data_IF_727765307121
#
_entry.id   IF_727765307121
#
_cell.length_a   1.000
_cell.length_b   1.000
_cell.length_c   1.000
_cell.angle_alpha   90.00
_cell.angle_beta   90.00
_cell.angle_gamma   90.00
#
_symmetry.space_group_name_H-M   'P 1'
#
loop_
_entity.id
_entity.type
_entity.pdbx_description
1 polymer ?
#
# COMPACT_ATOMS: atom_id res chain seq x y z
N UNK A 1 -0.96 4.06 19.69
CA UNK A 1 -0.83 4.72 18.13
C UNK A 1 -2.16 4.51 17.73
N UNK A 2 -2.84 5.16 16.88
CA UNK A 2 -3.60 4.97 16.12
C UNK A 2 -3.91 3.92 14.63
N UNK A 3 -2.90 3.98 14.12
CA UNK A 3 -2.72 3.07 13.13
C UNK A 3 -1.32 2.72 13.17
N UNK A 4 -1.21 1.68 12.49
CA UNK A 4 -0.06 0.97 11.74
C UNK A 4 0.30 0.93 10.43
N UNK A 5 0.98 1.70 9.79
CA UNK A 5 1.32 1.63 8.22
C UNK A 5 2.53 0.85 7.76
N UNK A 6 1.91 -0.15 7.48
CA UNK A 6 2.86 -1.14 7.04
C UNK A 6 3.06 -1.37 5.26
N UNK A 7 4.33 -0.96 5.05
CA UNK A 7 5.03 -0.79 3.76
C UNK A 7 5.96 -1.96 2.97
N UNK A 8 5.70 -2.13 2.14
CA UNK A 8 6.26 -3.12 1.71
C UNK A 8 7.68 -2.77 0.82
N UNK A 9 8.91 -3.92 1.09
CA UNK A 9 10.25 -3.46 -0.10
C UNK A 9 10.78 -4.62 -0.36
N UNK A 10 11.88 -4.10 -1.08
CA UNK A 10 12.66 -5.31 -1.61
C UNK A 10 13.82 -5.15 -2.62
N UNK A 11 14.86 -3.89 -2.48
CA UNK A 11 15.91 -3.69 -3.08
C UNK A 11 15.74 -2.65 -3.65
N UNK A 12 14.88 -1.27 -3.09
CA UNK A 12 14.55 -0.98 -3.56
C UNK A 12 14.52 0.78 -2.66
N UNK A 13 16.25 0.96 -2.42
CA UNK A 13 16.54 2.41 -1.50
C UNK A 13 15.80 3.28 -1.85
N UNK A 14 16.27 3.83 -3.16
CA UNK A 14 15.91 5.13 -3.46
C UNK A 14 14.59 5.37 -3.45
N UNK A 15 13.76 4.24 -3.77
CA UNK A 15 12.20 4.51 -3.80
C UNK A 15 11.42 5.03 -2.55
N UNK A 16 12.12 3.80 -1.71
CA UNK A 16 11.53 3.77 -0.17
C UNK A 16 12.16 4.75 0.43
N UNK A 17 13.23 5.28 0.16
CA UNK A 17 13.75 7.07 0.93
C UNK A 17 12.63 7.73 0.72
N UNK A 18 12.24 8.19 -1.00
CA UNK A 18 11.05 9.33 -1.28
C UNK A 18 10.25 8.67 -0.45
N UNK A 19 9.39 7.76 -0.27
CA UNK A 19 8.26 7.18 0.45
C UNK A 19 8.47 7.34 1.79
N UNK A 20 9.31 7.24 2.61
CA UNK A 20 9.59 7.60 3.93
C UNK A 20 9.39 8.91 3.95
N UNK A 21 10.38 10.10 3.17
CA UNK A 21 10.19 11.42 3.45
C UNK A 21 8.79 12.02 3.36
N UNK A 22 7.81 11.57 2.28
CA UNK A 22 6.19 11.06 1.93
C UNK A 22 5.85 10.95 3.28
N UNK A 23 6.20 9.79 4.11
CA UNK A 23 5.42 9.46 5.67
C UNK A 23 6.03 10.75 6.70
N UNK A 24 7.05 11.44 6.72
CA UNK A 24 7.78 12.09 7.82
C UNK A 24 7.24 13.17 7.71
N UNK A 25 6.29 13.84 6.85
CA UNK A 25 5.12 15.19 6.69
C UNK A 25 4.11 14.96 6.64
N UNK A 26 3.71 13.90 7.08
CA UNK A 26 2.07 13.40 7.28
C UNK A 26 1.48 13.84 8.53
N UNK A 27 -0.07 14.88 7.89
CA UNK A 27 -0.91 15.64 8.99
C UNK A 27 -0.91 15.23 10.44
N UNK A 28 -1.36 13.47 10.30
CA UNK A 28 -1.60 12.96 11.47
C UNK A 28 -0.23 12.37 11.63
N UNK A 29 0.04 12.37 13.09
CA UNK A 29 1.71 11.93 13.54
C UNK A 29 1.78 11.11 14.57
N UNK A 30 0.26 10.37 14.86
CA UNK A 30 0.18 9.41 15.79
C UNK A 30 -0.19 7.78 15.11
N UNK A 31 1.03 7.73 14.08
CA UNK A 31 0.66 6.22 13.76
C UNK A 31 2.30 5.60 13.63
N UNK A 32 2.60 4.35 13.32
CA UNK A 32 3.82 3.79 13.70
C UNK A 32 4.22 3.16 12.27
N UNK A 33 5.33 2.85 11.92
CA UNK A 33 5.90 2.34 10.49
C UNK A 33 6.12 0.93 10.86
N UNK A 34 5.77 0.22 9.84
CA UNK A 34 6.55 -1.30 9.68
C UNK A 34 6.72 -1.64 8.47
N UNK A 35 8.18 -1.83 8.19
CA UNK A 35 8.35 -2.20 7.05
C UNK A 35 8.41 -3.90 7.01
N UNK A 36 7.88 -4.30 5.83
CA UNK A 36 7.83 -6.01 5.17
C UNK A 36 8.61 -5.05 4.32
N UNK A 37 9.98 -6.18 4.76
CA UNK A 37 11.27 -6.07 3.85
C UNK A 37 11.71 -7.27 3.29
N UNK A 38 11.00 -7.96 1.95
CA UNK A 38 11.31 -9.37 1.50
C UNK A 38 12.72 -10.05 1.00
N UNK A 39 13.73 -9.96 2.07
CA UNK A 39 15.20 -10.24 1.99
C UNK A 39 16.03 -9.43 1.37
N UNK A 40 15.39 -7.63 1.30
CA UNK A 40 16.85 -6.82 1.12
C UNK A 40 17.96 -6.61 1.72
N UNK A 41 19.19 -6.30 1.04
CA UNK A 41 20.28 -5.65 1.35
C UNK A 41 20.43 -5.15 2.48
N UNK A 42 21.54 -4.85 2.97
CA UNK A 42 21.83 -4.13 4.04
C UNK A 42 21.48 -2.78 4.06
N UNK A 43 21.35 -2.10 2.71
CA UNK A 43 21.90 -0.78 2.73
C UNK A 43 20.07 -0.48 2.81
N UNK A 44 19.26 -1.33 2.99
CA UNK A 44 17.86 -0.59 3.07
C UNK A 44 17.48 -0.56 4.35
N UNK A 45 18.12 -1.91 5.70
CA UNK A 45 18.37 -1.42 6.83
C UNK A 45 19.43 -0.15 7.67
N UNK A 46 20.00 0.38 6.92
CA UNK A 46 20.91 1.35 7.01
C UNK A 46 19.76 2.65 6.49
N UNK A 47 19.56 2.62 5.51
CA UNK A 47 18.41 3.86 5.09
C UNK A 47 16.96 4.05 6.19
N UNK A 48 16.83 2.57 6.69
CA UNK A 48 15.50 3.06 7.76
C UNK A 48 16.42 3.48 8.72
N UNK A 49 17.69 2.69 9.28
CA UNK A 49 18.10 3.45 10.59
C UNK A 49 18.54 4.75 10.55
N UNK A 50 18.78 5.67 9.37
CA UNK A 50 19.74 7.06 9.12
C UNK A 50 17.88 7.96 9.20
N UNK A 51 16.84 7.08 8.45
CA UNK A 51 15.87 7.83 8.57
C UNK A 51 14.59 7.83 10.08
N UNK A 52 15.19 7.04 10.65
CA UNK A 52 14.22 6.66 11.61
C UNK A 52 14.61 8.10 12.73
N UNK A 53 15.03 8.98 13.04
CA UNK A 53 14.87 9.97 13.76
C UNK A 53 13.96 11.02 13.32
N UNK A 54 13.39 11.07 12.15
CA UNK A 54 12.65 11.73 11.37
C UNK A 54 11.00 11.44 11.43
N UNK A 55 10.72 10.75 12.44
CA UNK A 55 9.99 10.03 12.80
C UNK A 55 9.65 10.15 14.57
N UNK A 56 8.38 10.18 14.87
CA UNK A 56 7.99 10.44 16.14
C UNK A 56 7.75 9.09 16.93
N UNK A 57 7.72 7.77 16.12
CA UNK A 57 7.32 6.78 16.65
C UNK A 57 8.51 5.82 15.90
N UNK A 58 9.03 4.86 16.79
CA UNK A 58 10.18 3.83 15.87
C UNK A 58 9.99 3.42 14.68
N UNK A 59 10.31 3.11 13.33
CA UNK A 59 10.40 2.41 12.75
C UNK A 59 10.37 0.84 12.81
N UNK A 60 9.59 -0.24 12.81
CA UNK A 60 9.43 -1.41 13.26
C UNK A 60 10.13 -2.29 11.79
N UNK A 61 11.49 -2.62 11.89
CA UNK A 61 11.87 -3.23 10.38
C UNK A 61 11.55 -4.98 10.79
N UNK A 62 10.69 -5.08 9.82
CA UNK A 62 10.52 -6.80 9.81
C UNK A 62 11.47 -7.70 8.42
N UNK A 63 12.06 -8.71 8.51
CA UNK A 63 12.73 -8.55 7.59
C UNK A 63 13.49 -10.09 7.72
N UNK A 64 13.41 -10.90 6.25
CA UNK A 64 13.39 -12.43 6.37
C UNK A 64 14.95 -12.51 5.04
N UNK A 65 15.77 -13.48 5.21
CA UNK A 65 15.99 -14.08 4.34
C UNK A 65 15.48 -14.28 2.72
N UNK A 66 16.12 -13.90 2.34
CA UNK A 66 15.82 -13.73 0.30
C UNK A 66 15.65 -14.84 0.12
N UNK A 67 14.35 -15.65 -0.22
CA UNK A 67 13.98 -16.91 -0.96
C UNK A 67 13.09 -16.61 -2.29
N UNK A 68 13.62 -15.31 -2.70
CA UNK A 68 12.71 -14.96 -3.66
C UNK A 68 11.27 -14.49 -3.24
N UNK A 69 10.53 -14.41 -4.17
CA UNK A 69 9.20 -13.61 -3.74
C UNK A 69 8.24 -14.03 -2.42
N UNK A 70 8.51 -13.37 -2.01
CA UNK A 70 7.67 -14.03 -0.68
C UNK A 70 6.82 -12.67 -0.07
N UNK A 71 6.14 -11.57 -0.72
CA UNK A 71 5.86 -10.45 -0.16
C UNK A 71 4.43 -11.19 0.66
N UNK A 72 3.85 -12.39 0.50
CA UNK A 72 2.69 -12.07 1.11
C UNK A 72 2.96 -12.97 2.73
N UNK A 73 4.70 -13.81 3.00
CA UNK A 73 4.79 -14.55 3.82
C UNK A 73 5.54 -13.14 5.03
N UNK A 74 5.73 -11.98 4.20
CA UNK A 74 6.55 -11.05 5.05
C UNK A 74 5.35 -10.09 5.39
N UNK A 75 4.27 -9.90 4.59
CA UNK A 75 3.53 -8.93 4.87
C UNK A 75 2.66 -9.48 6.28
N UNK A 76 2.13 -11.01 6.62
CA UNK A 76 1.99 -11.36 7.52
C UNK A 76 2.58 -11.63 8.72
N UNK A 77 3.94 -11.72 8.15
CA UNK A 77 4.74 -11.33 9.38
C UNK A 77 4.65 -9.74 10.17
N UNK A 78 4.76 -8.54 8.90
CA UNK A 78 4.48 -7.52 9.79
C UNK A 78 3.19 -7.29 10.39
N UNK A 79 1.88 -7.87 9.82
CA UNK A 79 0.47 -7.81 10.23
C UNK A 79 0.81 -8.05 11.87
N UNK A 80 1.58 -9.48 12.11
CA UNK A 80 1.65 -9.48 13.74
C UNK A 80 2.55 -8.76 14.40
N UNK A 81 3.41 -8.28 13.98
CA UNK A 81 4.46 -7.15 14.60
C UNK A 81 3.74 -5.84 14.78
N UNK A 82 2.58 -5.78 14.10
CA UNK A 82 2.04 -4.18 14.09
C UNK A 82 1.64 -4.04 15.91
N UNK A 83 1.48 -2.78 16.08
CA UNK A 83 0.96 -2.47 17.75
C UNK A 83 -0.48 -2.34 17.64
N UNK A 84 -1.17 -1.22 16.55
CA UNK A 84 -2.30 -1.00 16.32
C UNK A 84 -3.51 -1.55 15.94
N UNK A 85 -4.62 -1.55 15.85
CA UNK A 85 -5.70 -2.25 15.65
C UNK A 85 -5.80 -2.16 13.77
N UNK A 86 -5.68 -0.85 13.72
CA UNK A 86 -6.24 -0.34 12.42
C UNK A 86 -4.84 -0.20 11.43
N UNK A 87 -4.79 -0.91 10.68
CA UNK A 87 -3.47 -1.15 9.62
C UNK A 87 -3.90 -0.94 8.04
N UNK A 88 -3.31 -0.04 7.63
CA UNK A 88 -2.68 0.85 6.53
C UNK A 88 -1.69 0.15 5.86
N UNK A 89 -1.50 -0.50 4.54
CA UNK A 89 -0.77 -1.64 3.43
C UNK A 89 -0.45 -0.40 2.41
N UNK A 90 0.59 0.03 1.74
CA UNK A 90 1.30 0.34 0.58
C UNK A 90 2.94 -0.50 0.65
N UNK A 91 3.03 0.33 -0.90
CA UNK A 91 4.17 -0.59 -1.36
C UNK A 91 5.25 1.24 -1.41
N UNK A 92 6.94 0.42 -0.93
CA UNK A 92 7.97 0.86 -1.15
C UNK A 92 8.54 1.91 -2.03
N UNK A 93 7.34 2.18 -3.53
CA UNK A 93 7.34 3.32 -4.34
C UNK A 93 6.36 4.15 -4.57
N UNK A 94 5.57 4.24 -3.57
CA UNK A 94 4.04 5.25 -3.05
C UNK A 94 4.16 5.89 -2.53
N UNK A 95 4.63 7.20 -2.60
CA UNK A 95 5.02 8.29 -2.03
C UNK A 95 3.20 8.87 -1.42
N UNK A 96 3.09 9.15 -0.49
CA UNK A 96 1.86 9.11 0.13
C UNK A 96 1.53 11.21 0.45
N UNK A 97 0.60 11.56 -0.21
CA UNK A 97 0.20 12.73 0.01
C UNK A 97 0.14 13.19 1.22
N UNK A 98 0.30 14.49 2.34
CA UNK A 98 0.78 14.80 3.44
C UNK A 98 -0.80 14.47 4.17
N UNK A 99 -1.69 14.20 3.75
CA UNK A 99 -3.31 14.52 4.60
C UNK A 99 -3.30 12.58 4.25
N UNK A 100 -2.62 11.47 3.47
CA UNK A 100 -2.65 10.03 3.34
C UNK A 100 -3.07 9.14 4.69
N UNK A 101 -2.63 9.49 5.60
CA UNK A 101 -2.94 8.41 6.98
C UNK A 101 -4.50 8.98 7.61
N UNK A 102 -4.61 10.69 7.66
CA UNK A 102 -5.61 11.37 8.29
C UNK A 102 -6.68 10.95 7.31
N UNK A 103 -7.24 10.84 6.00
CA UNK A 103 -8.15 9.94 5.36
C UNK A 103 -8.28 8.40 5.28
N UNK A 104 -7.36 7.71 5.57
CA UNK A 104 -7.21 6.52 6.62
C UNK A 104 -8.04 6.66 7.35
N UNK A 105 -7.78 7.04 8.49
CA UNK A 105 -8.30 7.06 9.86
C UNK A 105 -9.93 7.94 9.74
N UNK A 106 -9.87 9.03 9.02
CA UNK A 106 -11.12 9.64 8.69
C UNK A 106 -12.57 8.30 7.72
N UNK A 107 -12.05 7.62 7.26
CA UNK A 107 -12.85 7.18 5.97
C UNK A 107 -13.40 5.61 6.67
N UNK A 108 -12.36 4.57 7.75
CA UNK A 108 -12.46 4.23 8.34
C UNK A 108 -14.25 3.86 9.10
N UNK A 109 -13.90 2.21 9.45
CA UNK A 109 -15.61 1.85 9.06
C UNK A 109 -15.31 0.28 10.04
N UNK A 110 -15.97 -0.06 11.64
CA UNK A 110 -16.34 -1.13 11.35
C UNK A 110 -17.35 -2.11 10.20
N UNK A 111 -16.55 -3.41 10.24
CA UNK A 111 -17.51 -4.14 8.92
C UNK A 111 -16.74 -3.90 7.55
N UNK A 112 -16.11 -2.58 7.56
CA UNK A 112 -15.43 -2.12 5.72
C UNK A 112 -13.96 -2.36 6.06
N UNK A 113 -13.44 -2.46 4.72
CA UNK A 113 -11.98 -1.78 4.50
C UNK A 113 -12.08 -1.18 3.32
N UNK A 114 -11.14 -0.26 3.28
CA UNK A 114 -10.64 1.14 2.55
C UNK A 114 -9.76 -0.10 1.46
N UNK A 115 -10.00 0.89 -0.04
CA UNK A 115 -10.10 0.86 -1.53
C UNK A 115 -9.09 2.22 -1.66
N UNK A 116 -8.50 2.59 -1.46
CA UNK A 116 -7.51 3.76 -1.92
C UNK A 116 -6.86 4.42 -3.99
N UNK A 117 -6.14 5.19 -3.68
CA UNK A 117 -6.03 5.03 -5.34
C UNK A 117 -4.43 5.91 -5.59
N UNK A 118 -4.29 5.52 -6.54
CA UNK A 118 -2.69 5.79 -6.93
C UNK A 118 -2.78 6.73 -8.30
N UNK A 119 -1.68 7.63 -8.14
CA UNK A 119 -1.58 8.39 -9.73
C UNK A 119 0.26 7.86 -9.70
N UNK A 120 -0.10 6.78 -11.03
CA UNK A 120 1.08 6.87 -11.57
C UNK A 120 2.12 7.76 -12.63
N UNK A 121 3.43 7.82 -11.97
CA UNK A 121 4.36 8.51 -12.99
C UNK A 121 4.97 7.78 -13.80
N UNK A 122 5.25 8.01 -14.76
CA UNK A 122 6.77 7.86 -15.75
C UNK A 122 8.04 7.64 -15.06
N UNK A 123 8.83 6.92 -15.39
CA UNK A 123 10.11 6.48 -15.15
C UNK A 123 11.02 8.29 -14.91
N UNK A 124 10.78 8.49 -15.68
CA UNK A 124 11.67 9.87 -15.79
C UNK A 124 11.09 10.88 -15.14
N UNK A 125 9.90 11.20 -14.92
CA UNK A 125 9.41 12.20 -13.56
C UNK A 125 9.86 11.48 -12.25
N UNK A 126 9.27 9.97 -12.25
CA UNK A 126 9.78 9.39 -10.86
C UNK A 126 10.84 9.75 -10.23
N UNK A 127 11.99 9.43 -11.15
CA UNK A 127 13.57 9.93 -10.56
C UNK A 127 14.06 11.73 -10.12
N UNK A 128 12.70 12.15 -11.00
CA UNK A 128 13.43 14.19 -10.72
C UNK A 128 12.57 14.66 -9.13
N UNK A 129 12.05 14.01 -9.13
CA UNK A 129 11.31 14.00 -7.69
C UNK A 129 12.61 13.48 -6.66
N UNK A 130 12.60 15.41 -6.35
CA UNK A 130 13.91 15.54 -4.83
C UNK A 130 12.85 15.70 -3.69
N UNK A 131 13.66 15.32 -2.51
CA UNK A 131 13.05 15.40 -1.02
C UNK A 131 11.99 16.68 -0.83
N UNK A 132 12.66 17.90 -1.27
CA UNK A 132 12.09 19.36 -1.26
C UNK A 132 10.97 19.03 -1.81
N UNK A 133 10.75 18.21 -3.31
CA UNK A 133 9.17 18.26 -3.69
C UNK A 133 8.23 17.60 -2.98
N UNK A 134 8.43 16.48 -2.14
CA UNK A 134 8.10 15.84 -1.15
C UNK A 134 7.28 16.09 -0.02
N UNK A 135 8.88 17.28 0.58
CA UNK A 135 8.36 18.01 1.76
C UNK A 135 7.25 19.12 1.23
N UNK A 136 7.07 19.81 0.30
CA UNK A 136 6.71 21.39 -0.14
C UNK A 136 5.05 20.45 -1.01
N UNK A 137 5.04 19.31 -1.17
CA UNK A 137 3.86 18.86 -2.15
C UNK A 137 4.11 19.01 -3.43
N UNK A 138 5.35 19.40 -4.18
CA UNK A 138 5.21 19.62 -4.99
C UNK A 138 5.16 18.66 -6.14
N UNK A 139 5.06 17.67 -6.02
CA UNK A 139 5.16 16.46 -7.08
C UNK A 139 3.77 16.21 -7.13
N UNK A 140 2.59 16.62 -6.19
CA UNK A 140 1.23 16.48 -6.29
C UNK A 140 0.33 17.57 -6.67
N UNK A 141 1.48 18.35 -7.58
CA UNK A 141 0.62 19.99 -8.16
C UNK A 141 0.82 19.58 -9.69
N UNK A 142 -0.41 20.02 -10.28
CA UNK A 142 -0.11 19.73 -11.90
C UNK A 142 0.40 20.35 -12.19
N UNK A 143 0.79 22.19 -11.92
CA UNK A 143 2.04 22.79 -12.00
C UNK A 143 3.29 22.04 -12.42
N UNK A 144 3.67 21.71 -11.33
CA UNK A 144 5.23 20.93 -11.03
C UNK A 144 5.26 19.67 -12.11
N UNK A 145 4.02 18.67 -12.22
CA UNK A 145 3.77 17.90 -13.16
C UNK A 145 3.74 18.09 -14.77
N UNK A 146 3.37 19.44 -14.59
CA UNK A 146 3.39 19.92 -16.18
C UNK A 146 5.08 20.93 -17.12
N UNK A 147 5.30 21.57 -16.00
CA UNK A 147 6.71 21.96 -16.17
C UNK A 147 7.25 20.78 -15.93
N UNK A 148 7.36 19.57 -15.75
CA UNK A 148 8.36 18.10 -15.82
C UNK A 148 8.23 17.55 -16.41
N UNK A 149 7.39 18.10 -17.88
CA UNK A 149 6.77 17.12 -19.20
C UNK A 149 5.89 15.96 -18.85
N UNK A 150 5.18 16.18 -18.13
CA UNK A 150 4.05 15.54 -17.58
C UNK A 150 2.98 15.90 -18.79
N UNK A 151 1.96 15.27 -19.49
CA UNK A 151 1.24 14.86 -19.97
C UNK A 151 -0.15 15.18 -19.52
N UNK A 152 -0.99 15.73 -19.34
CA UNK A 152 -1.85 15.89 -18.27
C UNK A 152 -3.18 15.35 -18.96
N UNK A 153 -3.92 14.38 -17.86
CA UNK A 153 -5.09 14.34 -18.81
C UNK A 153 -6.36 13.69 -17.80
N UNK A 154 -7.33 13.32 -17.98
CA UNK A 154 -8.45 12.55 -17.35
C UNK A 154 -8.18 12.53 -15.81
N UNK A 155 -6.96 11.31 -15.57
CA UNK A 155 -6.78 10.64 -14.65
C UNK A 155 -6.02 11.74 -13.33
N UNK A 156 -5.41 12.88 -14.01
CA UNK A 156 -5.05 14.04 -13.04
C UNK A 156 -5.79 14.96 -12.28
N UNK A 157 -7.45 14.35 -12.40
CA UNK A 157 -8.45 14.73 -11.06
C UNK A 157 -8.08 14.20 -9.81
N UNK A 158 -7.50 13.06 -10.17
CA UNK A 158 -7.17 12.31 -8.97
C UNK A 158 -6.21 12.79 -7.68
N UNK A 159 -5.69 14.26 -8.30
CA UNK A 159 -4.64 15.10 -7.81
C UNK A 159 -5.54 15.80 -7.19
N UNK A 160 -6.50 16.28 -6.93
CA UNK A 160 -7.64 17.28 -6.37
C UNK A 160 -7.44 17.66 -5.12
N UNK A 161 -6.86 18.77 -4.60
CA UNK A 161 -6.82 18.90 -3.02
C UNK A 161 -8.05 19.44 -2.67
N UNK A 162 -9.27 19.95 -3.00
CA UNK A 162 -10.85 19.88 -3.25
C UNK A 162 -11.64 18.74 -2.70
N UNK A 163 -11.72 18.70 -1.60
CA UNK A 163 -12.52 17.29 -0.41
C UNK A 163 -13.92 17.54 -1.01
N UNK A 164 -14.49 18.20 -1.30
CA UNK A 164 -15.91 17.98 -2.59
C UNK A 164 -15.94 16.93 -3.74
N UNK A 165 -14.68 18.05 -4.40
CA UNK A 165 -14.55 17.15 -5.53
C UNK A 165 -14.07 15.46 -5.57
N UNK A 166 -12.70 15.45 -4.64
CA UNK A 166 -12.53 14.33 -4.17
C UNK A 166 -13.72 12.95 -3.85
N UNK A 167 -14.76 13.74 -2.87
CA UNK A 167 -15.68 13.17 -2.47
C UNK A 167 -16.97 12.72 -3.24
N UNK A 168 -17.14 13.56 -4.11
CA UNK A 168 -17.85 13.32 -5.56
C UNK A 168 -17.71 12.06 -6.51
N UNK A 169 -15.99 12.35 -6.71
CA UNK A 169 -15.38 11.81 -7.58
C UNK A 169 -15.41 10.07 -6.96
N UNK A 170 -14.83 10.45 -5.90
CA UNK A 170 -15.54 8.57 -5.03
C UNK A 170 -16.45 8.25 -5.25
N UNK A 171 -17.70 8.70 -5.10
CA UNK A 171 -19.27 8.76 -5.35
C UNK A 171 -19.51 8.28 -6.61
N UNK A 172 -19.27 8.73 -7.65
CA UNK A 172 -19.45 9.03 -9.31
C UNK A 172 -18.69 7.25 -9.53
N UNK A 173 -17.16 7.34 -9.24
CA UNK A 173 -16.11 6.58 -10.00
C UNK A 173 -16.51 5.55 -10.08
N UNK A 174 -17.64 4.41 -11.14
CA UNK A 174 -17.95 2.76 -11.10
C UNK A 174 -16.37 1.90 -11.11
N UNK A 175 -15.74 2.09 -10.55
CA UNK A 175 -14.54 0.81 -10.27
C UNK A 175 -14.81 0.01 -9.02
N UNK A 176 -14.45 -1.60 -9.13
CA UNK A 176 -14.49 -2.57 -8.42
C UNK A 176 -13.69 -2.22 -7.33
N UNK A 177 -14.20 -1.70 -6.33
CA UNK A 177 -13.61 -1.86 -4.82
C UNK A 177 -12.39 -3.02 -3.90
N UNK A 178 -11.76 -2.88 -4.88
CA UNK A 178 -11.05 -4.62 -4.26
C UNK A 178 -9.99 -3.92 -3.36
N UNK A 179 -9.45 -5.00 -2.36
CA UNK A 179 -8.22 -4.46 -1.75
C UNK A 179 -7.24 -4.77 -2.49
N UNK A 180 -6.20 -3.92 -2.23
CA UNK A 180 -4.80 -3.73 -3.75
C UNK A 180 -3.76 -3.19 -2.61
N UNK A 181 -2.69 -3.75 -2.96
CA UNK A 181 -1.41 -3.52 -1.85
C UNK A 181 -0.84 -2.17 -2.09
N UNK A 182 -1.31 -1.94 -2.75
CA UNK A 182 -0.47 -0.07 -2.36
C UNK A 182 -0.98 1.18 -1.52
N UNK A 183 -2.45 0.88 -1.21
CA UNK A 183 -3.45 1.19 -1.02
C UNK A 183 -4.43 0.75 0.02
N UNK A 184 -4.56 -0.04 0.31
CA UNK A 184 -5.97 0.00 1.39
C UNK A 184 -5.26 0.07 2.60
N UNK A 185 -6.50 -0.42 3.50
CA UNK A 185 -6.60 -0.32 5.43
C UNK A 185 -7.69 -1.18 5.61
N UNK A 186 -7.80 -1.52 6.71
CA UNK A 186 -8.52 -2.19 7.25
C UNK A 186 -8.64 -2.82 8.69
N UNK A 187 -9.23 -3.27 9.64
CA UNK A 187 -8.93 -3.48 11.17
C UNK A 187 -8.23 -4.48 10.94
N UNK A 188 -7.31 -4.67 12.26
CA UNK A 188 -6.25 -5.88 12.25
C UNK A 188 -7.20 -7.08 12.48
N UNK A 189 -8.23 -7.11 13.45
CA UNK A 189 -9.14 -8.42 13.74
C UNK A 189 -9.72 -9.01 12.58
N UNK A 190 -10.06 -8.18 11.72
CA UNK A 190 -10.63 -9.12 10.25
C UNK A 190 -9.60 -9.30 9.49
N UNK A 191 -8.79 -8.71 9.32
CA UNK A 191 -7.44 -9.70 8.49
C UNK A 191 -7.26 -10.70 9.01
N UNK A 192 -6.44 -11.14 10.79
CA UNK A 192 -6.82 -12.01 11.16
C UNK A 192 -7.98 -12.74 11.04
N UNK A 193 -9.29 -12.58 10.79
CA UNK A 193 -10.47 -13.72 10.96
C UNK A 193 -10.12 -14.46 9.23
N UNK A 194 -9.79 -13.91 8.48
CA UNK A 194 -9.56 -14.42 7.14
C UNK A 194 -7.54 -15.28 6.99
N UNK A 195 -7.04 -15.24 7.95
CA UNK A 195 -5.68 -15.64 8.36
C UNK A 195 -4.85 -15.05 6.74
N UNK A 196 -5.37 -13.63 7.48
CA UNK A 196 -4.08 -12.87 6.17
C UNK A 196 -4.13 -12.86 5.20
N UNK A 197 -2.78 -12.79 4.35
CA UNK A 197 -2.56 -13.45 2.57
C UNK A 197 -1.92 -14.42 2.97
N UNK A 198 -2.09 -15.44 1.82
CA UNK A 198 -2.09 -16.53 1.06
C UNK A 198 -0.87 -16.81 0.74
N UNK A 199 0.52 -17.67 1.71
CA UNK A 199 1.45 -18.03 1.33
C UNK A 199 1.80 -18.20 0.24
N UNK A 200 1.00 -18.91 -0.54
CA UNK A 200 0.98 -19.62 -1.96
C UNK A 200 0.68 -18.86 -3.05
N UNK A 201 0.76 -18.11 -2.64
CA UNK A 201 0.74 -16.85 -3.89
C UNK A 201 1.62 -16.36 -4.09
N UNK A 202 2.36 -16.09 -5.45
CA UNK A 202 3.27 -15.19 -5.61
C UNK A 202 3.02 -13.87 -6.22
N UNK A 203 3.59 -12.55 -7.21
CA UNK A 203 3.36 -11.93 -7.55
C UNK A 203 1.93 -12.62 -8.61
N UNK A 204 1.05 -11.33 -8.40
CA UNK A 204 -0.29 -10.90 -9.13
C UNK A 204 -1.59 -11.32 -8.81
N UNK A 205 -2.17 -10.58 -7.78
CA UNK A 205 -3.62 -10.78 -7.60
C UNK A 205 -3.77 -11.43 -6.43
N UNK A 206 -2.80 -11.59 -5.12
CA UNK A 206 -2.24 -12.02 -3.87
C UNK A 206 -2.97 -11.27 -3.16
N UNK A 207 -3.20 -10.03 -3.33
CA UNK A 207 -4.16 -8.86 -2.32
C UNK A 207 -5.15 -8.80 -2.45
N UNK A 208 -6.07 -9.10 -4.04
CA UNK A 208 -7.12 -8.79 -4.49
C UNK A 208 -7.90 -10.55 -4.04
N UNK A 209 -6.92 -11.49 -3.72
CA UNK A 209 -7.17 -12.92 -3.37
C UNK A 209 -8.00 -12.76 -1.47
N UNK A 210 -7.11 -12.16 -0.80
CA UNK A 210 -7.35 -11.70 0.53
C UNK A 210 -8.63 -10.87 0.19
N UNK A 211 -9.25 -9.55 -0.31
CA UNK A 211 -9.89 -9.11 -0.33
C UNK A 211 -10.88 -10.01 -0.71
N UNK A 212 -10.95 -10.48 -1.49
CA UNK A 212 -12.01 -11.74 -1.85
C UNK A 212 -12.65 -12.46 -1.14
N UNK A 213 -11.46 -13.23 -0.04
CA UNK A 213 -12.27 -13.75 1.07
C UNK A 213 -12.72 -13.16 2.29
N UNK A 214 -11.98 -11.41 2.69
CA UNK A 214 -13.01 -10.50 3.07
C UNK A 214 -14.15 -10.39 2.61
N UNK A 215 -14.92 -10.63 1.57
CA UNK A 215 -16.03 -10.55 0.95
C UNK A 215 -16.60 -11.53 1.43
N UNK A 216 -15.97 -12.72 1.32
CA UNK A 216 -16.62 -13.91 1.71
C UNK A 216 -17.17 -13.99 3.04
N UNK A 217 -16.38 -13.06 3.89
CA UNK A 217 -16.53 -13.49 5.44
C UNK A 217 -17.47 -12.24 6.02
N UNK A 218 -17.97 -11.58 4.72
CA UNK A 218 -19.15 -10.72 4.93
C UNK A 218 -18.92 -9.20 4.68
N UNK A 219 -17.68 -8.61 4.60
CA UNK A 219 -17.36 -7.58 4.89
C UNK A 219 -17.54 -6.64 3.66
N UNK A 220 -17.76 -5.08 3.90
CA UNK A 220 -18.03 -4.45 2.73
C UNK A 220 -16.66 -3.42 2.39
N UNK A 221 -16.80 -2.55 1.28
CA UNK A 221 -15.79 -2.23 1.08
C UNK A 221 -16.23 -0.66 0.55
N UNK A 222 -15.13 0.53 0.85
CA UNK A 222 -15.28 2.03 0.44
C UNK A 222 -13.86 2.30 -0.43
N UNK A 223 -14.29 2.62 -1.52
CA UNK A 223 -13.35 3.53 -2.46
C UNK A 223 -13.15 4.93 -1.81
N UNK A 224 -11.68 5.11 -1.60
CA UNK A 224 -11.23 6.62 -1.12
C UNK A 224 -10.19 6.95 -2.23
N UNK A 225 -10.47 6.46 -3.59
CA UNK A 225 -9.32 6.47 -4.42
C UNK A 225 -9.27 8.17 -4.79
N UNK A 226 -9.62 9.34 -4.52
CA UNK A 226 -9.67 11.01 -4.58
C UNK A 226 -9.25 11.19 -3.57
N UNK A 227 -9.50 10.56 -2.12
CA UNK A 227 -9.35 11.16 -0.75
C UNK A 227 -7.81 10.71 -0.12
N UNK A 228 -8.08 9.55 0.07
CA UNK A 228 -5.92 9.10 0.26
C UNK A 228 -5.39 8.56 -1.20
N UNK A 229 -4.63 9.41 -1.85
CA UNK A 229 -3.50 9.34 -2.77
C UNK A 229 -2.58 9.55 -2.65
N UNK A 230 -2.12 8.48 -3.24
CA UNK A 230 -0.38 8.32 -3.38
C UNK A 230 0.19 8.39 -4.80
N UNK A 231 1.25 8.86 -4.68
CA UNK A 231 2.11 9.21 -6.10
C UNK A 231 2.83 7.64 -6.62
N UNK A 232 2.55 6.44 -7.57
CA UNK A 232 3.57 5.37 -7.65
C UNK A 232 4.66 5.90 -8.62
N UNK A 233 5.84 5.59 -7.93
CA UNK A 233 6.84 5.78 -8.71
C UNK A 233 6.88 4.62 -10.04
N UNK A 234 7.57 4.86 -11.10
CA UNK A 234 7.76 3.92 -11.98
C UNK A 234 8.92 2.91 -11.79
N UNK A 235 8.69 1.43 -11.84
CA UNK A 235 10.05 0.55 -11.75
C UNK A 235 10.22 -0.39 -13.02
N UNK A 236 10.75 -1.21 -13.29
CA UNK A 236 10.85 -2.84 -14.06
C UNK A 236 9.83 -3.62 -13.09
N UNK A 237 9.39 -4.70 -13.89
CA UNK A 237 8.83 -5.73 -13.18
C UNK A 237 9.35 -6.86 -13.61
N UNK A 238 10.69 -7.26 -13.16
CA UNK A 238 11.21 -8.56 -13.82
C UNK A 238 10.79 -9.99 -13.14
N UNK A 239 9.80 -9.90 -11.92
CA UNK A 239 9.49 -11.41 -11.37
C UNK A 239 8.21 -11.57 -11.79
N UNK A 240 7.45 -11.09 -12.30
CA UNK A 240 6.04 -11.44 -13.29
C UNK A 240 6.10 -12.54 -14.40
N UNK A 241 5.63 -13.58 -14.43
CA UNK A 241 5.23 -14.88 -15.28
C UNK A 241 3.74 -15.01 -15.61
N UNK A 242 3.98 -15.50 -16.80
CA UNK A 242 2.25 -15.95 -17.21
C UNK A 242 1.87 -17.29 -16.24
N UNK A 243 2.81 -17.78 -16.07
CA UNK A 243 2.22 -19.32 -15.26
C UNK A 243 2.23 -18.82 -14.00
N UNK A 244 2.74 -18.05 -13.21
CA UNK A 244 2.25 -17.33 -11.96
C UNK A 244 1.03 -16.73 -11.85
N UNK A 245 0.21 -15.75 -12.44
CA UNK A 245 -0.37 -15.07 -12.80
C UNK A 245 -1.99 -16.63 -13.36
N UNK A 246 -1.06 -17.73 -13.79
CA UNK A 246 -2.44 -18.63 -14.02
C UNK A 246 -2.46 -19.19 -12.62
N UNK A 247 -1.91 -19.68 -12.17
CA UNK A 247 -1.90 -20.25 -10.39
C UNK A 247 -2.62 -19.19 -9.52
N UNK A 248 -2.41 -18.40 -9.53
CA UNK A 248 -2.71 -17.76 -8.69
C UNK A 248 -4.71 -17.30 -8.98
N UNK A 249 -4.63 -17.75 -10.63
CA UNK A 249 -6.25 -17.47 -10.56
C UNK A 249 -7.20 -18.51 -10.37
N UNK A 250 -6.51 -19.80 -10.62
CA UNK A 250 -6.71 -20.72 -10.19
C UNK A 250 -6.87 -20.95 -8.72
N UNK A 251 -6.20 -20.36 -8.08
CA UNK A 251 -6.62 -20.40 -6.62
C UNK A 251 -7.84 -19.20 -6.13
N UNK A 252 -7.65 -18.32 -6.85
CA UNK A 252 -8.85 -17.23 -6.77
C UNK A 252 -10.28 -17.65 -7.29
N UNK A 253 -10.19 -18.60 -8.49
CA UNK A 253 -11.47 -18.89 -9.13
C UNK A 253 -11.64 -20.15 -8.20
N UNK A 254 -10.78 -21.04 -7.12
CA UNK A 254 -11.56 -21.66 -6.35
C UNK A 254 -12.10 -21.33 -5.12
N UNK A 255 -11.24 -20.34 -4.54
CA UNK A 255 -11.75 -19.56 -3.59
C UNK A 255 -13.21 -19.18 -3.72
N UNK A 256 -13.50 -18.43 -4.66
CA UNK A 256 -14.92 -17.78 -5.20
C UNK A 256 -15.74 -18.68 -5.09
N UNK A 257 -15.30 -20.22 -5.74
CA UNK A 257 -16.69 -20.92 -6.21
C UNK A 257 -16.76 -21.31 -4.82
N UNK A 258 -16.04 -21.78 -4.30
CA UNK A 258 -15.97 -22.67 -2.60
C UNK A 258 -16.54 -21.72 -1.39
N UNK A 259 -16.48 -20.15 -1.79
CA UNK A 259 -16.65 -19.42 -0.68
C UNK A 259 -15.62 -19.24 0.25
N UNK A 260 -14.39 -19.50 0.12
CA UNK A 260 -13.28 -19.81 1.44
C UNK A 260 -13.33 -18.59 1.72
N UNK A 261 -13.46 -18.36 3.27
CA UNK A 261 -12.95 -17.48 4.12
C UNK A 261 -11.60 -17.17 4.53
N UNK A 262 -11.27 -18.06 5.12
CA UNK A 262 -9.72 -18.56 5.77
C UNK A 262 -8.52 -19.44 4.31
N UNK A 263 -7.71 -19.02 4.51
CA UNK A 263 -6.67 -19.32 3.89
C UNK A 263 -6.03 -20.62 4.74
N UNK A 264 -5.66 -21.74 4.46
CA UNK A 264 -4.79 -22.94 4.93
C UNK A 264 -3.35 -22.90 5.15
N UNK A 265 -2.95 -21.41 4.35
CA UNK A 265 -1.19 -21.15 4.05
C UNK A 265 -1.32 -19.63 4.67
N UNK A 266 -1.44 -19.17 5.87
CA UNK A 266 -2.00 -17.99 6.29
C UNK A 266 -0.84 -17.17 7.26
N UNK A 267 -1.28 -16.44 8.18
CA UNK A 267 -0.48 -15.85 9.32
C UNK A 267 -0.32 -17.02 10.05
N UNK A 268 -0.78 -18.20 10.23
CA UNK A 268 -1.18 -19.12 11.65
C UNK A 268 0.17 -20.04 10.98
N UNK A 269 1.25 -19.91 9.57
CA UNK A 269 2.27 -20.68 8.86
C UNK A 269 3.43 -19.93 8.94
N UNK A 270 3.54 -18.63 9.95
CA UNK A 270 4.69 -18.01 9.56
C UNK A 270 5.35 -17.22 10.85
#
# INVERSE_FOLDING_TARGET
MKVSVIITTYNAVDWLQKVLIGYSVQTESDFEIVIADDGSTSETKDLISKLSSKFKNPIIHVWHEDHGFQKTKILNKAILKSNSDYLIFTDGDCIPRKDFVEMHLKYREIGYFLSGGYFKLPLSISKLISEKDIIDSNCFKLSWLKINGFKLNFKSIKLTNNRYIAQFMNWITPTKRSWNGHNSSGWKCDILAVNGFNNEMQYGGEDREMGERMFNNGMLSKQIRYSAICIHLDHSRGYSSPEIWKNNNKIRAYNKKNSIIKTDNGIDKV
#
